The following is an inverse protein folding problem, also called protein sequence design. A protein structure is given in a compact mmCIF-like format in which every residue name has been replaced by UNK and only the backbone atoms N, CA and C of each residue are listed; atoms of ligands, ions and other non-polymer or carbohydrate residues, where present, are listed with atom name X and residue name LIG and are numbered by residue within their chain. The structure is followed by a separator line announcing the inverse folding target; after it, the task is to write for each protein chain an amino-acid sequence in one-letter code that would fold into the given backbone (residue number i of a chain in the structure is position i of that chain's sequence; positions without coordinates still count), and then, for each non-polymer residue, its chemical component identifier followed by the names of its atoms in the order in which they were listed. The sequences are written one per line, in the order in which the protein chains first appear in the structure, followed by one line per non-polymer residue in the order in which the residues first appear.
data_IF_384942778369
#
_entry.id   IF_384942778369
#
_cell.length_a   1.000
_cell.length_b   1.000
_cell.length_c   1.000
_cell.angle_alpha   90.00
_cell.angle_beta   90.00
_cell.angle_gamma   90.00
#
_symmetry.space_group_name_H-M   'P 1'
#
loop_
_entity.id
_entity.type
_entity.pdbx_description
1 polymer ?
#
# COMPACT_ATOMS: atom_id res chain seq x y z
N UNK A 1 51.81 7.63 22.49
CA UNK A 1 50.64 8.59 22.39
C UNK A 1 51.24 9.22 20.85
N UNK A 2 52.27 10.03 20.80
CA UNK A 2 52.30 11.13 19.99
C UNK A 2 51.64 9.89 18.39
N UNK A 3 52.74 8.94 18.06
CA UNK A 3 52.28 7.85 16.79
C UNK A 3 51.28 7.87 16.50
N UNK A 4 50.04 7.44 17.70
CA UNK A 4 48.49 7.01 17.22
C UNK A 4 47.94 8.36 16.53
N UNK A 5 48.08 9.96 17.06
CA UNK A 5 47.73 11.02 17.13
C UNK A 5 48.26 11.53 15.13
N UNK A 6 49.25 11.04 15.00
CA UNK A 6 50.31 11.14 13.68
C UNK A 6 49.29 10.56 12.93
N UNK A 7 49.00 9.16 13.05
CA UNK A 7 48.51 7.88 12.59
C UNK A 7 46.90 8.38 12.02
N UNK A 8 46.22 8.78 13.38
CA UNK A 8 44.81 9.07 13.09
C UNK A 8 45.14 10.27 11.87
N UNK A 9 45.85 11.43 12.29
CA UNK A 9 45.90 12.89 11.46
C UNK A 9 46.03 12.52 9.36
N UNK A 10 47.09 11.30 9.59
CA UNK A 10 47.24 11.41 8.05
C UNK A 10 46.32 10.12 7.50
N UNK A 11 45.58 9.47 7.96
CA UNK A 11 44.09 8.77 7.81
C UNK A 11 43.11 9.61 8.26
N UNK A 12 42.62 10.59 8.75
CA UNK A 12 41.58 11.59 8.94
C UNK A 12 40.91 11.80 7.60
N UNK A 13 41.34 12.11 6.22
CA UNK A 13 41.46 12.20 5.01
C UNK A 13 40.36 11.47 4.57
N UNK A 14 40.87 10.23 4.75
CA UNK A 14 40.40 8.75 4.07
C UNK A 14 39.18 8.50 4.92
N UNK A 15 39.24 8.60 6.36
CA UNK A 15 38.00 8.14 7.34
C UNK A 15 36.68 9.89 6.95
N UNK A 16 37.55 10.85 6.46
CA UNK A 16 36.20 12.15 6.31
C UNK A 16 35.78 11.57 4.57
N UNK A 17 36.89 11.16 3.78
CA UNK A 17 35.79 10.43 2.52
C UNK A 17 35.16 9.32 2.69
N UNK A 18 35.41 8.27 3.90
CA UNK A 18 34.62 6.96 3.92
C UNK A 18 33.42 7.74 4.65
N UNK A 19 33.43 8.22 5.54
CA UNK A 19 32.35 8.50 5.78
C UNK A 19 31.43 9.88 4.82
N UNK A 20 32.00 10.69 4.20
CA UNK A 20 31.22 11.00 3.05
C UNK A 20 30.18 10.00 2.04
N UNK A 21 30.80 9.23 1.51
CA UNK A 21 30.17 8.10 0.93
C UNK A 21 29.60 7.11 0.86
N UNK A 22 29.71 6.97 2.74
CA UNK A 22 28.62 5.95 3.82
C UNK A 22 27.67 6.75 3.93
N UNK A 23 27.42 8.43 3.83
CA UNK A 23 26.73 9.46 3.89
C UNK A 23 25.79 9.30 2.48
N UNK A 24 26.11 9.77 1.64
CA UNK A 24 26.09 9.57 0.82
C UNK A 24 24.80 8.05 -0.34
N UNK A 25 25.68 7.19 0.08
CA UNK A 25 25.09 5.79 -0.29
C UNK A 25 23.56 5.65 0.52
N UNK A 26 23.53 5.89 1.91
CA UNK A 26 22.26 6.04 3.07
C UNK A 26 21.47 6.74 2.19
N UNK A 27 21.74 8.28 2.02
CA UNK A 27 20.41 9.03 1.93
C UNK A 27 20.63 8.83 0.53
N UNK A 28 21.04 7.87 -0.20
CA UNK A 28 20.56 8.40 -2.10
C UNK A 28 19.71 6.57 -1.75
N UNK A 29 20.47 5.65 -0.84
CA UNK A 29 18.82 4.24 -0.42
C UNK A 29 17.57 5.02 0.32
N UNK A 30 17.81 6.12 1.24
CA UNK A 30 16.83 6.71 1.52
C UNK A 30 15.33 7.55 0.76
N UNK A 31 16.63 8.14 0.04
CA UNK A 31 15.57 8.84 -0.99
C UNK A 31 14.96 7.85 -2.01
N UNK A 32 15.86 6.62 -2.50
CA UNK A 32 14.96 5.84 -3.57
C UNK A 32 13.57 5.07 -3.05
N UNK A 33 13.98 4.92 -1.63
CA UNK A 33 12.95 4.46 -0.59
C UNK A 33 11.69 5.31 -0.43
N UNK A 34 11.87 6.42 -0.43
CA UNK A 34 10.69 7.08 -0.32
C UNK A 34 9.97 7.99 -1.56
N UNK A 35 10.90 7.57 -2.89
CA UNK A 35 9.57 8.01 -4.09
C UNK A 35 9.35 6.93 -4.31
N UNK A 36 9.80 5.49 -4.30
CA UNK A 36 8.97 4.22 -4.41
C UNK A 36 7.84 3.97 -3.85
N UNK A 37 7.60 4.82 -1.94
CA UNK A 37 6.47 4.50 -1.79
C UNK A 37 5.72 5.83 -2.13
N UNK A 38 6.31 6.67 -2.24
CA UNK A 38 5.28 7.84 -2.64
C UNK A 38 4.61 7.58 -4.18
N UNK A 39 5.48 6.68 -4.92
CA UNK A 39 4.62 6.69 -6.24
C UNK A 39 3.90 5.11 -6.37
N UNK A 40 3.80 4.25 -4.79
CA UNK A 40 2.94 3.22 -4.81
C UNK A 40 1.71 3.94 -4.19
N UNK A 41 1.60 4.67 -3.20
CA UNK A 41 0.76 5.53 -3.02
C UNK A 41 0.04 6.32 -3.60
N UNK A 42 0.61 7.22 -4.61
CA UNK A 42 -0.68 7.90 -5.55
C UNK A 42 -0.96 6.85 -6.94
N UNK A 43 -0.18 5.88 -6.65
CA UNK A 43 -1.83 4.66 -7.44
C UNK A 43 -2.42 3.61 -6.46
N UNK A 44 -2.35 3.74 -5.38
CA UNK A 44 -3.48 3.32 -4.38
C UNK A 44 -4.51 4.09 -3.75
N UNK A 45 -4.00 5.34 -3.98
CA UNK A 45 -4.88 6.68 -3.73
C UNK A 45 -6.23 6.25 -4.25
N UNK A 46 -6.54 6.20 -5.59
CA UNK A 46 -8.04 6.03 -6.07
C UNK A 46 -8.54 4.97 -6.00
N UNK A 47 -7.92 3.71 -5.37
CA UNK A 47 -8.61 2.57 -4.90
C UNK A 47 -8.79 2.62 -3.57
N UNK A 48 -8.74 3.34 -2.99
CA UNK A 48 -8.33 3.59 -1.24
C UNK A 48 -9.61 4.57 -1.52
N UNK A 49 -9.60 6.21 -2.28
CA UNK A 49 -11.08 6.45 -2.33
C UNK A 49 -12.74 5.69 -3.01
N UNK A 50 -12.12 5.32 -3.90
CA UNK A 50 -13.42 4.69 -4.22
C UNK A 50 -13.90 3.72 -2.89
N UNK A 51 -12.90 2.88 -2.40
CA UNK A 51 -13.75 1.81 -1.15
C UNK A 51 -14.04 2.96 0.19
N UNK A 52 -13.28 4.04 0.13
CA UNK A 52 -13.92 4.91 1.15
C UNK A 52 -15.46 5.45 0.90
N UNK A 53 -15.61 5.98 0.03
CA UNK A 53 -16.70 5.99 -0.52
C UNK A 53 -18.17 4.51 -0.49
N UNK A 54 -17.34 3.26 -0.95
CA UNK A 54 -18.43 2.38 -1.19
C UNK A 54 -18.41 2.51 0.41
N UNK A 55 -17.48 1.99 1.65
CA UNK A 55 -17.69 2.14 3.04
C UNK A 55 -19.05 2.70 3.42
N UNK A 56 -19.11 4.72 2.85
CA UNK A 56 -19.92 5.03 3.56
C UNK A 56 -21.40 4.70 3.40
N UNK A 57 -21.56 3.78 1.49
CA UNK A 57 -23.33 3.42 1.52
C UNK A 57 -23.50 2.47 2.21
N UNK A 58 -21.95 1.31 2.58
CA UNK A 58 -22.70 0.12 3.34
C UNK A 58 -22.89 0.41 4.78
N UNK A 59 -22.42 1.47 5.36
CA UNK A 59 -22.35 1.69 7.07
C UNK A 59 -24.00 2.28 7.19
N UNK A 60 -24.73 2.57 5.46
CA UNK A 60 -25.71 3.22 5.55
C UNK A 60 -26.51 1.86 5.48
N UNK A 61 -25.94 0.80 5.34
CA UNK A 61 -26.92 -0.24 4.97
C UNK A 61 -27.92 -0.17 3.61
N UNK A 62 -26.71 0.85 2.25
CA UNK A 62 -27.14 1.07 0.99
C UNK A 62 -26.73 -0.25 0.69
N UNK A 63 -27.48 -0.25 -0.63
CA UNK A 63 -26.74 -1.05 -1.63
C UNK A 63 -27.15 -0.51 -3.19
N UNK A 64 -25.86 -0.39 -4.30
CA UNK A 64 -26.41 0.14 -5.38
C UNK A 64 -25.23 -0.65 -6.73
N UNK A 65 -26.17 -0.68 -7.37
CA UNK A 65 -25.55 -1.81 -8.52
C UNK A 65 -24.71 -1.16 -10.09
N UNK A 66 -25.17 0.23 -9.41
CA UNK A 66 -23.51 0.93 -10.36
C UNK A 66 -22.40 1.27 -10.29
N UNK A 67 -22.39 0.61 -8.70
CA UNK A 67 -20.60 1.00 -8.91
C UNK A 67 -20.03 -0.18 -9.24
N UNK A 68 -19.29 0.07 -10.38
CA UNK A 68 -17.99 -0.76 -10.61
C UNK A 68 -17.03 -0.61 -10.16
N UNK A 69 -15.78 -1.79 -9.88
CA UNK A 69 -14.45 -1.56 -9.60
C UNK A 69 -13.83 -0.70 -10.46
N UNK A 70 -13.03 -0.06 -9.51
CA UNK A 70 -11.40 0.76 -10.37
C UNK A 70 -10.59 -0.26 -11.03
N UNK A 71 -11.43 -1.53 -12.40
CA UNK A 71 -11.00 -1.90 -13.12
C UNK A 71 -9.14 -1.71 -13.51
N UNK A 72 -9.27 -0.49 -13.74
CA UNK A 72 -7.55 0.13 -14.27
C UNK A 72 -6.86 0.83 -13.56
N UNK A 73 -7.68 1.28 -12.18
CA UNK A 73 -6.40 1.69 -11.33
C UNK A 73 -6.19 0.62 -10.95
N UNK A 74 -6.48 -0.96 -10.75
CA UNK A 74 -6.28 -2.10 -9.99
C UNK A 74 -5.48 -2.64 -10.63
N UNK A 75 -5.45 -2.49 -11.94
CA UNK A 75 -4.46 -3.01 -12.94
C UNK A 75 -2.65 -2.42 -12.84
N UNK A 76 -3.34 -1.04 -12.98
CA UNK A 76 -2.41 -0.34 -12.73
C UNK A 76 -1.19 -0.77 -11.28
N UNK A 77 -1.94 -0.73 -10.33
CA UNK A 77 -1.32 -1.65 -8.87
C UNK A 77 -0.72 -2.31 -8.85
N UNK A 78 -1.51 -3.58 -9.87
CA UNK A 78 -1.00 -4.97 -9.86
C UNK A 78 0.07 -5.38 -10.32
N UNK A 79 0.36 -3.91 -11.35
CA UNK A 79 1.63 -4.46 -11.99
C UNK A 79 2.89 -4.04 -11.65
N UNK A 80 2.88 -3.39 -9.98
CA UNK A 80 3.85 -3.00 -9.31
C UNK A 80 4.13 -3.69 -8.20
N UNK A 81 3.29 -4.54 -8.28
CA UNK A 81 3.20 -5.51 -6.82
C UNK A 81 4.03 -6.71 -7.22
N UNK A 82 4.67 -7.34 -6.28
CA UNK A 82 5.60 -8.98 -6.17
C UNK A 82 4.26 -9.81 -6.70
N UNK A 83 4.85 -10.67 -7.47
CA UNK A 83 3.78 -12.12 -7.48
C UNK A 83 2.58 -12.44 -6.14
N UNK A 84 3.54 -12.49 -4.92
CA UNK A 84 3.18 -12.98 -3.82
C UNK A 84 1.93 -12.10 -3.63
N UNK A 85 2.35 -10.48 -3.64
CA UNK A 85 1.49 -9.44 -2.62
C UNK A 85 0.68 -8.98 -4.09
N UNK A 86 0.48 -9.86 -5.54
CA UNK A 86 -0.23 -9.79 -6.34
C UNK A 86 -2.05 -10.81 -5.91
N UNK A 87 -0.97 -12.15 -5.74
CA UNK A 87 -2.02 -13.17 -4.93
C UNK A 87 -2.75 -12.76 -4.50
N UNK A 88 -2.67 -12.23 -2.72
CA UNK A 88 -2.84 -11.86 -2.18
C UNK A 88 -4.10 -10.87 -2.25
N UNK A 89 -3.70 -9.75 -2.93
CA UNK A 89 -4.73 -8.43 -3.27
C UNK A 89 -5.86 -9.15 -4.21
N UNK A 90 -5.82 -9.93 -5.24
CA UNK A 90 -6.38 -10.56 -5.99
C UNK A 90 -7.58 -11.10 -5.23
N UNK A 91 -7.10 -11.90 -3.98
CA UNK A 91 -7.72 -12.80 -2.80
C UNK A 91 -8.98 -12.12 -2.15
N UNK A 92 -8.67 -10.22 -1.80
CA UNK A 92 -8.84 -9.83 -1.01
C UNK A 92 -10.54 -8.70 -1.96
N UNK A 93 -10.25 -8.85 -3.26
CA UNK A 93 -10.50 -8.25 -4.21
C UNK A 93 -11.73 -9.03 -4.79
N UNK A 94 -11.31 -10.66 -4.87
CA UNK A 94 -12.54 -11.61 -5.16
C UNK A 94 -13.79 -12.05 -4.25
N UNK A 95 -13.18 -11.82 -2.49
CA UNK A 95 -13.49 -12.25 -1.42
C UNK A 95 -14.57 -11.11 -1.34
N UNK A 96 -14.32 -9.99 -1.65
CA UNK A 96 -15.63 -8.43 -1.70
C UNK A 96 -16.03 -8.55 -2.80
N UNK A 97 -15.80 -8.66 -4.34
CA UNK A 97 -16.61 -9.08 -5.28
C UNK A 97 -17.98 -10.37 -4.75
N UNK A 98 -17.36 -11.45 -4.74
CA UNK A 98 -18.24 -12.31 -3.88
C UNK A 98 -19.53 -12.08 -3.21
N UNK A 99 -18.97 -11.21 -2.03
CA UNK A 99 -19.91 -10.84 -0.70
C UNK A 99 -20.73 -9.75 -1.53
N UNK A 100 -20.28 -8.44 -2.00
CA UNK A 100 -20.69 -7.74 -2.76
C UNK A 100 -21.88 -8.63 -3.88
N UNK A 101 -21.41 -9.16 -4.91
CA UNK A 101 -22.56 -9.92 -5.63
C UNK A 101 -23.35 -10.30 -5.47
N UNK A 102 -23.59 -11.38 -3.54
CA UNK A 102 -24.92 -11.75 -3.01
C UNK A 102 -25.98 -10.61 -2.82
N UNK A 103 -24.77 -9.45 -2.21
CA UNK A 103 -26.65 -8.17 -1.57
C UNK A 103 -26.66 -7.97 -3.29
N UNK A 104 -26.95 -8.18 -4.41
CA UNK A 104 -27.67 -8.18 -5.23
C UNK A 104 -29.09 -8.95 -4.97
N UNK A 105 -29.08 -9.83 -4.60
CA UNK A 105 -29.90 -10.37 -4.13
C UNK A 105 -30.92 -9.79 -2.68
N UNK A 106 -31.91 -9.26 -2.67
CA UNK A 106 -32.24 -8.04 -1.41
C UNK A 106 -32.87 -9.26 -0.44
N UNK A 107 -32.75 -10.37 -0.55
CA UNK A 107 -32.89 -11.53 0.47
C UNK A 107 -31.70 -12.11 1.29
N UNK A 108 -30.35 -12.08 0.64
CA UNK A 108 -29.11 -11.49 1.31
C UNK A 108 -28.67 -10.47 1.75
N UNK A 109 -29.33 -9.52 1.77
CA UNK A 109 -29.23 -8.24 2.75
C UNK A 109 -29.05 -8.12 4.10
N UNK A 110 -28.75 -9.10 4.90
CA UNK A 110 -28.34 -9.00 6.17
C UNK A 110 -27.30 -8.68 6.86
N UNK A 111 -27.66 -7.72 7.97
CA UNK A 111 -26.77 -7.18 8.97
C UNK A 111 -25.17 -7.55 8.62
N UNK A 112 -25.08 -9.21 8.72
CA UNK A 112 -23.76 -9.75 8.68
C UNK A 112 -23.38 -9.70 7.55
N UNK A 113 -23.84 -9.86 5.88
CA UNK A 113 -23.85 -9.38 4.84
C UNK A 113 -22.92 -7.86 4.57
N UNK A 114 -23.49 -7.17 5.23
CA UNK A 114 -22.61 -5.83 5.73
C UNK A 114 -21.84 -5.73 5.67
N UNK A 115 -21.59 -6.20 7.47
CA UNK A 115 -20.36 -6.32 8.78
C UNK A 115 -19.60 -6.95 8.18
N UNK A 116 -19.72 -7.84 7.27
CA UNK A 116 -18.60 -8.69 6.41
C UNK A 116 -17.96 -7.70 5.21
N UNK A 117 -18.81 -7.20 4.67
CA UNK A 117 -17.99 -6.13 3.64
C UNK A 117 -17.30 -5.46 4.13
N UNK A 118 -17.91 -4.71 4.97
CA UNK A 118 -17.42 -3.41 5.49
C UNK A 118 -15.68 -3.81 6.26
N UNK A 119 -15.71 -5.17 6.54
CA UNK A 119 -14.74 -5.76 6.99
C UNK A 119 -13.55 -5.96 5.92
N UNK A 120 -14.09 -6.35 4.86
CA UNK A 120 -13.02 -6.96 3.49
C UNK A 120 -12.69 -5.46 3.10
N UNK A 121 -13.61 -4.49 2.97
CA UNK A 121 -12.74 -3.10 2.75
C UNK A 121 -11.99 -2.51 3.40
N UNK A 122 -12.40 -2.88 4.93
CA UNK A 122 -10.97 -2.70 5.48
C UNK A 122 -9.72 -3.41 5.51
N UNK A 123 -10.10 -4.52 5.36
CA UNK A 123 -8.39 -5.45 5.30
C UNK A 123 -7.75 -4.87 3.72
N UNK A 124 -8.30 -4.67 2.71
CA UNK A 124 -8.77 -3.89 1.39
C UNK A 124 -7.73 -2.56 1.67
N UNK A 125 -8.12 -1.76 2.26
CA UNK A 125 -7.62 -0.37 2.49
C UNK A 125 -6.12 -0.77 3.38
N UNK A 126 -6.37 -1.62 4.80
CA UNK A 126 -5.10 -1.55 5.11
C UNK A 126 -3.92 -2.28 4.65
N UNK A 127 -4.08 -2.73 3.11
CA UNK A 127 -3.04 -4.15 2.58
C UNK A 127 -2.24 -2.79 1.63
N UNK A 128 -3.32 -1.74 1.11
CA UNK A 128 -2.73 -0.49 0.77
C UNK A 128 -2.43 0.27 1.32
N UNK A 129 -2.13 0.78 2.76
CA UNK A 129 -1.79 1.60 3.20
C UNK A 129 -0.33 1.10 4.01
N UNK A 130 0.10 -0.02 4.11
CA UNK A 130 0.96 -0.95 4.65
C UNK A 130 2.42 -0.63 4.01
N UNK A 131 2.49 0.69 2.93
CA UNK A 131 3.96 0.28 2.49
C UNK A 131 4.91 1.79 2.44
#
# INVERSE_FOLDING_TARGET
MNDLIKILQLYSPLISLLTFFLGLYIGNKHAIGRDKRQEFNERAEPIIDYFDYMQSWFEQRGFTTAFLLPESAITRLMRRLSKRKQKRFDALIRQYQSTFNQLKHEKSRTEEAYNLLLKQVADIKLFLRFK
#
